data_IF_094139162046
#
_entry.id   IF_094139162046
#
_cell.length_a   1.000
_cell.length_b   1.000
_cell.length_c   1.000
_cell.angle_alpha   90.00
_cell.angle_beta   90.00
_cell.angle_gamma   90.00
#
_symmetry.space_group_name_H-M   'P 1'
#
loop_
_entity.id
_entity.type
_entity.pdbx_description
1 polymer ?
#
# COMPACT_ATOMS: atom_id res chain seq x y z
N UNK A 1 -27.05 -3.20 5.75
CA UNK A 1 -26.61 -3.92 4.99
C UNK A 1 -25.77 -3.88 3.90
N UNK A 2 -25.02 -4.72 4.16
CA UNK A 2 -23.54 -4.17 3.02
C UNK A 2 -23.62 -5.01 1.68
N UNK A 3 -23.43 -4.35 0.62
CA UNK A 3 -23.33 -4.65 -0.72
C UNK A 3 -22.01 -5.45 -1.05
N UNK A 4 -22.28 -6.61 -1.67
CA UNK A 4 -21.04 -7.67 -1.93
C UNK A 4 -21.14 -7.91 -3.24
N UNK A 5 -20.25 -7.45 -4.46
CA UNK A 5 -20.25 -7.99 -5.63
C UNK A 5 -18.61 -8.94 -5.52
N UNK A 6 -18.66 -9.63 -6.80
CA UNK A 6 -17.50 -10.08 -7.49
C UNK A 6 -16.92 -9.84 -8.72
N UNK A 7 -16.25 -9.62 -8.73
CA UNK A 7 -15.66 -8.99 -10.39
C UNK A 7 -14.65 -10.24 -11.15
N UNK A 8 -14.35 -10.54 -12.09
CA UNK A 8 -13.66 -11.11 -12.08
C UNK A 8 -12.64 -11.10 -13.60
N UNK A 9 -11.15 -11.33 -13.27
CA UNK A 9 -10.34 -10.42 -14.11
C UNK A 9 -9.31 -10.27 -13.48
N UNK A 10 -7.87 -9.89 -14.10
CA UNK A 10 -6.49 -10.20 -13.84
C UNK A 10 -7.01 -8.44 -13.14
N UNK A 11 -6.29 -8.19 -11.67
CA UNK A 11 -6.48 -6.86 -11.49
C UNK A 11 -5.35 -5.57 -12.35
N UNK A 12 -4.38 -6.58 -13.29
CA UNK A 12 -3.96 -5.36 -13.67
C UNK A 12 -3.86 -5.24 -14.99
N UNK A 13 -5.20 -5.37 -15.45
CA UNK A 13 -5.76 -5.33 -16.37
C UNK A 13 -7.24 -4.06 -16.35
N UNK A 14 -7.23 -3.57 -14.84
CA UNK A 14 -8.54 -2.86 -14.49
C UNK A 14 -8.11 -1.20 -15.17
N UNK A 15 -8.96 -0.75 -15.31
CA UNK A 15 -8.70 1.20 -15.88
C UNK A 15 -8.70 1.81 -14.34
N UNK A 16 -8.13 2.68 -14.30
CA UNK A 16 -8.20 3.79 -13.26
C UNK A 16 -9.94 3.59 -13.20
N UNK A 17 -10.72 4.33 -14.05
CA UNK A 17 -12.12 4.49 -13.80
C UNK A 17 -12.92 3.03 -12.57
N UNK A 18 -12.69 1.70 -12.49
CA UNK A 18 -12.86 0.39 -11.61
C UNK A 18 -12.08 0.83 -10.36
N UNK A 19 -11.10 1.56 -10.23
CA UNK A 19 -10.83 1.73 -9.11
C UNK A 19 -11.37 2.79 -7.93
N UNK A 20 -11.71 3.96 -9.17
CA UNK A 20 -12.40 5.29 -8.84
C UNK A 20 -13.35 4.72 -7.35
N UNK A 21 -13.76 3.73 -8.11
CA UNK A 21 -16.03 3.47 -7.16
C UNK A 21 -15.42 3.09 -5.68
N UNK A 22 -14.29 2.85 -5.63
CA UNK A 22 -13.92 2.46 -4.14
C UNK A 22 -13.11 3.71 -3.27
N UNK A 23 -13.36 3.70 -2.01
CA UNK A 23 -12.55 4.70 -1.01
C UNK A 23 -11.02 3.72 -0.51
N UNK A 24 -10.95 2.91 -1.00
CA UNK A 24 -10.00 2.08 -0.18
C UNK A 24 -9.86 0.66 -1.29
N UNK A 25 -8.68 0.21 -1.39
CA UNK A 25 -8.32 -0.80 -2.54
C UNK A 25 -7.04 -1.40 -1.80
N UNK A 26 -7.80 -2.94 -0.62
CA UNK A 26 -6.94 -3.71 -0.42
C UNK A 26 -6.28 -5.03 -1.48
N UNK A 27 -5.14 -5.35 -0.98
CA UNK A 27 -4.30 -6.29 -2.34
C UNK A 27 -3.92 -7.19 -1.81
N UNK A 28 -3.88 -9.16 -1.98
CA UNK A 28 -2.97 -9.36 -1.29
C UNK A 28 -2.45 -10.33 -2.46
N UNK A 29 -1.47 -11.44 -2.19
CA UNK A 29 -1.08 -12.51 -2.96
C UNK A 29 -0.80 -12.05 -4.91
N UNK A 30 -0.18 -11.38 -5.09
CA UNK A 30 -0.15 -10.61 -6.16
C UNK A 30 1.55 -10.30 -6.37
N UNK A 31 1.90 -9.58 -7.84
CA UNK A 31 3.11 -9.85 -8.11
C UNK A 31 3.90 -8.41 -7.53
N UNK A 32 5.18 -8.23 -7.68
CA UNK A 32 4.97 -6.82 -7.16
C UNK A 32 4.85 -5.49 -8.20
N UNK A 33 4.55 -6.13 -9.52
CA UNK A 33 4.57 -5.37 -10.84
C UNK A 33 3.30 -5.05 -10.97
N UNK A 34 2.43 -6.11 -10.01
CA UNK A 34 0.96 -5.96 -10.15
C UNK A 34 0.65 -4.69 -8.85
N UNK A 35 1.48 -4.77 -7.74
CA UNK A 35 1.29 -3.97 -6.63
C UNK A 35 1.55 -2.62 -7.10
N UNK A 36 2.48 -2.35 -7.59
CA UNK A 36 3.52 -0.89 -8.22
C UNK A 36 2.23 -0.54 -9.06
N UNK A 37 1.59 -1.24 -10.18
CA UNK A 37 0.69 -0.71 -11.24
C UNK A 37 -0.90 -0.17 -11.04
N UNK A 38 -1.09 -0.99 -9.78
CA UNK A 38 -2.36 -0.84 -8.94
C UNK A 38 -2.42 0.55 -7.92
N UNK A 39 -0.94 0.61 -6.95
CA UNK A 39 -0.86 1.33 -6.76
C UNK A 39 -0.78 2.89 -7.02
N UNK A 40 0.01 3.06 -8.56
CA UNK A 40 -0.21 3.80 -9.32
C UNK A 40 -1.41 4.67 -9.83
N UNK A 41 -2.12 3.59 -10.22
CA UNK A 41 -3.48 3.87 -10.98
C UNK A 41 -4.40 4.31 -9.49
N UNK A 42 -4.08 4.17 -8.25
CA UNK A 42 -4.77 4.63 -7.42
C UNK A 42 -4.29 6.04 -6.59
N UNK A 43 -3.11 6.46 -7.11
CA UNK A 43 -2.65 7.92 -6.55
C UNK A 43 -2.63 8.82 -8.25
N UNK A 44 -2.82 8.04 -9.36
CA UNK A 44 -3.51 8.94 -9.93
C UNK A 44 -4.68 9.59 -10.47
N UNK A 45 -5.75 9.16 -9.34
CA UNK A 45 -6.97 9.53 -9.06
C UNK A 45 -7.24 10.77 -9.05
N UNK A 46 -8.47 11.42 -9.41
CA UNK A 46 -8.76 13.21 -8.61
C UNK A 46 -9.24 12.31 -7.50
N UNK A 47 -9.80 11.94 -6.98
CA UNK A 47 -10.64 11.41 -5.45
C UNK A 47 -9.24 10.35 -4.90
N UNK A 48 -8.44 11.11 -4.17
CA UNK A 48 -7.88 9.71 -2.89
C UNK A 48 -8.76 8.75 -2.82
N UNK A 49 -8.14 7.26 -3.20
CA UNK A 49 -8.02 6.26 -2.66
C UNK A 49 -7.21 5.83 -1.90
N UNK A 50 -7.30 5.12 -0.42
CA UNK A 50 -6.50 4.44 0.18
C UNK A 50 -5.95 3.33 -0.51
N UNK A 51 -4.76 2.80 -0.27
CA UNK A 51 -4.33 1.71 -0.83
C UNK A 51 -3.63 0.64 0.26
N UNK A 52 -3.75 -0.49 0.23
CA UNK A 52 -3.00 -1.60 1.24
C UNK A 52 -2.54 -2.71 0.55
N UNK A 53 -1.09 -3.53 1.06
CA UNK A 53 -1.11 -4.35 0.31
C UNK A 53 -0.86 -5.21 1.32
N UNK A 54 -1.15 -6.56 1.53
CA UNK A 54 -0.95 -7.01 2.75
C UNK A 54 -0.54 -8.42 2.35
N UNK A 55 0.78 -9.41 2.95
CA UNK A 55 1.02 -10.12 2.73
C UNK A 55 1.42 -11.33 3.95
N UNK A 56 1.30 -12.58 3.58
CA UNK A 56 1.74 -13.04 4.89
C UNK A 56 2.51 -14.55 4.22
N UNK A 57 3.32 -14.87 4.88
CA UNK A 57 4.69 -15.64 4.56
C UNK A 57 5.07 -16.29 5.68
N UNK A 58 4.64 -17.63 5.62
CA UNK A 58 4.88 -18.60 6.76
C UNK A 58 4.26 -17.82 8.18
N UNK A 59 5.18 -17.93 9.22
CA UNK A 59 5.12 -17.21 10.13
C UNK A 59 4.97 -15.24 10.27
N UNK A 60 5.40 -14.82 9.29
CA UNK A 60 5.64 -13.50 8.78
C UNK A 60 4.69 -13.00 8.52
N UNK A 61 3.79 -11.81 8.48
CA UNK A 61 3.32 -10.88 7.83
C UNK A 61 3.60 -9.60 7.72
N UNK A 62 3.28 -9.00 6.24
CA UNK A 62 3.73 -7.73 6.24
C UNK A 62 2.07 -7.21 5.52
N UNK A 63 2.13 -5.78 5.75
CA UNK A 63 0.94 -4.87 5.84
C UNK A 63 1.82 -3.49 5.12
N UNK A 64 1.35 -3.13 3.84
CA UNK A 64 1.96 -1.68 3.23
C UNK A 64 1.02 -1.09 3.23
N UNK A 65 0.81 0.54 3.40
CA UNK A 65 -0.24 1.53 3.38
C UNK A 65 0.05 2.57 2.47
N UNK A 66 -0.47 3.46 1.63
CA UNK A 66 -0.62 4.21 1.25
C UNK A 66 -1.36 5.21 0.78
N UNK A 67 -1.84 6.33 1.84
CA UNK A 67 -2.72 7.46 2.37
C UNK A 67 -2.75 8.71 1.34
N UNK A 68 -1.39 8.51 0.62
CA UNK A 68 -1.11 10.00 -0.08
C UNK A 68 -0.90 11.40 0.95
N UNK A 69 -1.66 11.93 0.66
CA UNK A 69 -1.84 13.19 1.69
C UNK A 69 -2.96 13.08 2.45
N UNK A 70 -2.70 12.66 3.95
CA UNK A 70 -3.91 12.40 4.69
C UNK A 70 -3.42 13.08 5.97
N UNK A 71 -4.81 14.02 6.44
CA UNK A 71 -5.35 14.83 7.18
C UNK A 71 -6.13 13.61 7.85
N UNK A 72 -6.07 13.80 9.58
CA UNK A 72 -6.56 13.02 10.73
C UNK A 72 -6.88 13.96 11.97
N UNK A 73 -7.74 13.26 13.13
CA UNK A 73 -7.61 14.29 14.08
C UNK A 73 -7.16 13.22 15.11
N UNK A 74 -6.64 13.55 15.65
CA UNK A 74 -5.97 12.55 17.07
C UNK A 74 -6.31 13.63 18.35
N UNK A 75 -7.01 13.00 19.20
CA UNK A 75 -7.58 13.20 20.44
C UNK A 75 -6.43 13.03 21.23
N UNK A 76 -5.65 14.41 22.13
CA UNK A 76 -4.78 14.54 22.58
C UNK A 76 -5.95 15.16 24.21
N UNK A 77 -6.00 14.56 25.65
CA UNK A 77 -7.12 14.80 26.38
C UNK A 77 -8.11 15.31 25.78
N UNK A 78 -8.30 16.68 26.53
CA UNK A 78 -9.51 16.97 26.02
C UNK A 78 -10.21 17.82 24.98
N UNK A 79 -8.60 17.77 24.02
CA UNK A 79 -8.00 18.54 22.80
C UNK A 79 -8.72 17.93 21.50
N UNK A 80 -9.26 18.01 20.77
CA UNK A 80 -8.65 17.43 19.13
C UNK A 80 -7.69 18.08 18.27
N UNK A 81 -6.81 17.55 18.04
CA UNK A 81 -5.12 17.82 17.35
C UNK A 81 -5.84 17.34 15.90
N UNK A 82 -5.73 18.21 14.82
CA UNK A 82 -5.78 17.92 13.43
C UNK A 82 -4.30 17.57 12.77
N UNK A 83 -3.96 16.43 12.25
CA UNK A 83 -2.42 15.92 11.94
C UNK A 83 -2.34 15.95 10.42
N UNK A 84 -1.71 16.34 9.52
CA UNK A 84 -1.64 16.18 8.84
C UNK A 84 -0.13 14.80 8.01
N UNK A 85 -0.19 13.92 7.44
CA UNK A 85 0.92 12.53 6.96
C UNK A 85 1.53 12.95 5.54
N UNK A 86 2.07 12.10 5.25
CA UNK A 86 2.33 12.33 3.71
C UNK A 86 3.08 10.90 3.56
N UNK A 87 2.00 10.00 3.01
CA UNK A 87 2.74 8.68 2.67
C UNK A 87 3.33 8.70 1.21
N UNK A 88 4.59 7.69 1.16
CA UNK A 88 5.20 7.57 0.05
C UNK A 88 3.83 6.17 -1.25
N UNK A 89 4.62 6.47 -1.97
CA UNK A 89 3.98 5.74 -3.30
C UNK A 89 4.62 4.19 -2.83
N UNK A 90 4.35 3.05 -3.23
CA UNK A 90 4.22 1.80 -2.69
C UNK A 90 5.87 1.67 -3.63
N UNK A 91 5.95 2.18 -5.17
CA UNK A 91 7.72 2.19 -5.73
C UNK A 91 8.24 2.75 -4.89
N UNK A 92 8.12 4.40 -4.76
CA UNK A 92 9.22 4.96 -3.33
C UNK A 92 9.67 4.01 -2.71
N UNK A 93 8.37 3.67 -1.33
CA UNK A 93 8.82 2.98 -0.29
C UNK A 93 9.88 1.87 -0.75
N UNK A 94 9.71 0.74 -1.49
CA UNK A 94 10.59 0.03 -2.37
C UNK A 94 11.78 0.28 -2.82
N UNK A 95 11.74 1.44 -3.04
CA UNK A 95 13.09 2.29 -3.96
C UNK A 95 14.41 2.66 -3.24
N UNK A 96 13.99 2.73 -1.08
CA UNK A 96 15.21 2.30 -0.34
C UNK A 96 16.07 2.00 -0.60
N UNK A 97 17.23 2.87 -0.70
CA UNK A 97 18.39 2.07 -0.76
C UNK A 97 19.27 1.39 0.92
N UNK A 98 19.43 0.15 0.75
CA UNK A 98 19.60 -0.62 2.08
C UNK A 98 20.64 0.21 3.25
N UNK A 99 21.72 0.94 2.44
CA UNK A 99 22.13 1.84 3.41
C UNK A 99 22.14 2.98 4.35
N UNK A 100 20.65 3.27 3.96
CA UNK A 100 19.86 4.38 3.93
C UNK A 100 18.77 4.14 5.21
N UNK A 101 18.86 2.39 5.76
CA UNK A 101 17.86 1.96 7.00
C UNK A 101 18.79 2.18 8.77
N UNK A 102 17.98 2.69 9.46
CA UNK A 102 18.61 2.38 10.51
C UNK A 102 18.41 0.77 10.93
N UNK A 103 19.61 0.31 11.72
CA UNK A 103 19.90 -1.33 12.00
C UNK A 103 18.81 -2.29 12.61
N UNK A 104 17.87 -1.07 13.08
CA UNK A 104 17.15 -1.51 14.41
C UNK A 104 15.81 -2.30 13.50
N UNK A 105 15.81 -1.69 11.83
CA UNK A 105 14.39 -2.30 11.17
C UNK A 105 14.86 -3.00 9.81
N UNK A 106 16.35 -3.28 10.24
CA UNK A 106 16.60 -4.41 8.89
C UNK A 106 16.16 -5.78 8.65
N UNK A 107 15.70 -6.45 9.70
CA UNK A 107 15.35 -7.75 9.33
C UNK A 107 14.41 -8.31 8.69
N UNK A 108 13.08 -7.63 9.07
CA UNK A 108 11.77 -7.39 8.17
C UNK A 108 11.84 -6.97 6.88
N UNK A 109 12.21 -5.80 6.47
CA UNK A 109 12.64 -5.00 5.59
C UNK A 109 13.39 -6.13 4.57
N UNK A 110 14.40 -6.49 5.21
CA UNK A 110 14.87 -7.37 4.05
C UNK A 110 14.91 -9.12 3.45
N UNK A 111 13.99 -9.54 4.17
CA UNK A 111 13.18 -10.91 3.48
C UNK A 111 12.03 -10.36 2.45
N UNK A 112 11.99 -9.22 2.16
CA UNK A 112 11.59 -8.65 0.44
C UNK A 112 12.34 -8.32 -0.43
N UNK A 113 13.81 -8.34 0.34
CA UNK A 113 14.83 -7.74 -0.83
C UNK A 113 15.48 -9.14 -1.98
N UNK A 114 15.45 -9.98 -0.46
CA UNK A 114 16.02 -11.68 -1.41
C UNK A 114 15.12 -12.45 -2.16
N UNK A 115 13.69 -12.04 -2.11
CA UNK A 115 13.11 -12.61 -2.85
C UNK A 115 12.70 -11.92 -3.90
N UNK A 116 12.91 -10.87 -3.95
CA UNK A 116 12.78 -10.11 -4.99
C UNK A 116 14.09 -10.25 -6.26
N UNK A 117 14.73 -10.57 -5.84
CA UNK A 117 16.51 -11.23 -6.59
C UNK A 117 15.90 -12.41 -6.74
N UNK A 118 15.26 -13.67 -6.34
CA UNK A 118 15.47 -14.48 -6.17
C UNK A 118 13.99 -15.26 -7.53
N UNK A 119 13.35 -14.51 -8.11
CA UNK A 119 12.40 -14.51 -8.74
C UNK A 119 12.79 -14.23 -10.35
N UNK A 120 13.99 -13.60 -10.87
CA UNK A 120 14.77 -13.63 -11.80
C UNK A 120 15.54 -15.31 -12.44
#
# INVERSE_FOLDING_TARGET
MVSVSVEKGDLANFDVEFFQKFDAVVISCCLLLTKKSVNLKCCNLPRRVAFYTVECRDSCGEIFVDLQNYSYSKKKKEETIECQLQYPSFEEAIAVHWRSLPQENVKAIFCHEWYSISQF
#
